data_IF_325004037942
#
_entry.id   IF_325004037942
#
_cell.length_a   1.000
_cell.length_b   1.000
_cell.length_c   1.000
_cell.angle_alpha   90.00
_cell.angle_beta   90.00
_cell.angle_gamma   90.00
#
_symmetry.space_group_name_H-M   'P 1'
#
loop_
_entity.id
_entity.type
_entity.pdbx_description
1 polymer ?
#
# COMPACT_ATOMS: atom_id res chain seq x y z
N UNK A 1 -7.13 30.87 1.33
CA UNK A 1 -6.22 29.65 2.67
C UNK A 1 -5.38 28.68 1.29
N UNK A 2 -3.95 28.90 1.64
CA UNK A 2 -3.06 27.99 0.70
C UNK A 2 -3.61 26.51 1.32
N UNK A 3 -4.18 25.80 0.72
CA UNK A 3 -4.09 24.56 1.11
C UNK A 3 -2.23 23.99 1.02
N UNK A 4 -2.00 23.17 1.80
CA UNK A 4 -0.68 22.78 1.91
C UNK A 4 -0.25 22.04 0.77
N UNK A 5 1.14 21.96 1.01
CA UNK A 5 0.98 21.20 -0.93
C UNK A 5 0.65 19.85 -0.86
N UNK A 6 1.01 19.20 0.49
CA UNK A 6 0.79 17.29 0.38
C UNK A 6 -0.91 17.43 0.06
N UNK A 7 -1.77 18.42 0.47
CA UNK A 7 -3.22 18.29 0.27
C UNK A 7 -3.46 18.51 -1.29
N UNK A 8 -2.98 19.29 -2.10
CA UNK A 8 -2.85 20.07 -3.54
C UNK A 8 -2.73 18.65 -3.93
N UNK A 9 -1.49 17.82 -3.52
CA UNK A 9 -1.23 16.36 -4.31
C UNK A 9 -2.26 15.29 -4.12
N UNK A 10 -2.81 15.37 -3.07
CA UNK A 10 -4.10 14.25 -3.13
C UNK A 10 -5.01 15.03 -3.35
N UNK A 11 -5.53 15.87 -3.81
CA UNK A 11 -7.01 16.63 -4.58
C UNK A 11 -6.77 16.58 -5.96
N UNK A 12 -5.35 16.64 -6.51
CA UNK A 12 -4.88 17.11 -8.08
C UNK A 12 -4.66 15.12 -8.77
N UNK A 13 -4.69 14.18 -7.08
CA UNK A 13 -4.61 13.18 -8.06
C UNK A 13 -3.19 12.73 -8.64
N UNK A 14 -2.00 13.60 -8.14
CA UNK A 14 -0.94 13.81 -8.40
C UNK A 14 -0.02 12.39 -8.40
N UNK A 15 -0.25 12.11 -6.34
CA UNK A 15 0.76 11.34 -5.72
C UNK A 15 0.24 11.55 -3.97
N UNK A 16 -0.24 10.45 -3.91
CA UNK A 16 -0.24 9.91 -2.27
C UNK A 16 -2.40 10.13 -2.37
N UNK A 17 -2.67 9.39 -1.30
CA UNK A 17 -4.35 9.70 -1.02
C UNK A 17 -4.62 9.49 0.07
N UNK A 18 -6.07 10.34 0.71
CA UNK A 18 -6.29 10.19 1.97
C UNK A 18 -6.03 10.00 3.35
N UNK A 19 -5.38 8.34 2.97
CA UNK A 19 -5.21 6.93 3.94
C UNK A 19 -3.56 7.43 4.21
N UNK A 20 -2.96 8.16 3.25
CA UNK A 20 -1.47 8.28 3.42
C UNK A 20 -1.39 9.84 4.01
N UNK A 21 -2.41 10.70 3.97
CA UNK A 21 -2.27 11.94 4.82
C UNK A 21 -3.16 11.39 6.21
N UNK A 22 -3.96 10.20 5.86
CA UNK A 22 -4.25 9.87 7.55
C UNK A 22 -3.13 9.20 8.45
N UNK A 23 -2.32 8.26 7.66
CA UNK A 23 -1.44 7.74 8.23
C UNK A 23 -0.24 8.72 8.97
N UNK A 24 0.02 9.52 8.24
CA UNK A 24 0.88 10.93 8.92
C UNK A 24 0.70 11.54 9.56
N UNK A 25 -0.21 12.43 9.91
CA UNK A 25 -0.95 13.10 10.85
C UNK A 25 -1.97 12.60 11.85
N UNK A 26 -2.65 11.41 11.23
CA UNK A 26 -3.92 11.18 12.38
C UNK A 26 -3.37 9.74 13.12
N UNK A 27 -3.05 8.87 12.55
CA UNK A 27 -2.94 7.09 12.98
C UNK A 27 -2.83 6.20 12.13
N UNK A 28 -1.75 5.55 12.00
CA UNK A 28 -1.31 4.06 10.93
C UNK A 28 -2.84 3.26 11.29
N UNK A 29 -3.67 3.27 12.19
CA UNK A 29 -4.19 2.31 11.87
C UNK A 29 -4.11 0.82 12.46
N UNK A 30 -5.16 0.08 11.70
CA UNK A 30 -5.12 -1.32 12.53
C UNK A 30 -3.70 -2.02 11.70
N UNK A 31 -3.29 -2.74 12.10
CA UNK A 31 -1.89 -3.75 11.92
C UNK A 31 -2.23 -5.14 12.84
N UNK A 32 -3.12 -6.32 11.89
CA UNK A 32 -3.26 -7.55 12.47
C UNK A 32 -3.81 -7.63 13.55
N UNK A 33 -5.24 -6.89 13.63
CA UNK A 33 -6.08 -6.83 15.09
C UNK A 33 -5.32 -5.87 16.08
N UNK A 34 -4.16 -5.14 16.10
CA UNK A 34 -3.62 -4.01 16.63
C UNK A 34 -3.95 -2.97 16.71
N UNK A 35 -4.36 -1.88 17.19
CA UNK A 35 -4.62 -0.17 16.91
C UNK A 35 -3.36 0.44 16.62
N UNK A 36 -2.62 0.63 16.25
CA UNK A 36 -1.44 1.93 16.15
C UNK A 36 -2.20 3.02 16.64
N UNK A 37 -2.38 3.60 17.74
CA UNK A 37 -2.38 5.19 17.79
C UNK A 37 -1.85 6.48 17.45
N UNK A 38 -0.42 6.00 17.13
CA UNK A 38 0.54 7.36 17.01
C UNK A 38 0.52 7.08 14.96
N UNK A 39 0.76 8.14 15.10
CA UNK A 39 0.86 9.14 13.50
C UNK A 39 2.47 8.62 13.05
N UNK A 40 3.20 8.74 12.01
CA UNK A 40 4.38 8.98 11.45
C UNK A 40 4.83 10.21 11.72
N UNK A 41 3.92 11.40 11.90
CA UNK A 41 4.30 12.92 12.33
C UNK A 41 5.03 12.44 13.85
N UNK A 42 3.37 11.46 14.68
CA UNK A 42 4.31 11.79 16.27
C UNK A 42 5.64 10.95 16.72
N UNK A 43 5.65 10.13 15.78
CA UNK A 43 6.51 8.67 15.61
C UNK A 43 5.72 7.60 16.73
N UNK A 44 5.90 6.49 16.17
CA UNK A 44 5.32 5.20 17.26
C UNK A 44 6.19 5.07 18.32
N UNK A 45 5.83 4.65 19.40
CA UNK A 45 6.54 3.83 20.42
C UNK A 45 7.21 2.16 20.12
N UNK A 46 7.75 2.08 20.78
CA UNK A 46 8.19 0.55 20.43
C UNK A 46 8.12 -0.55 19.74
N UNK A 47 6.88 -0.56 20.89
CA UNK A 47 5.38 -1.96 20.70
C UNK A 47 5.26 -1.78 19.73
N UNK A 48 4.76 -0.52 19.14
CA UNK A 48 3.50 -0.19 17.66
C UNK A 48 4.95 -0.47 16.64
N UNK A 49 6.06 -0.12 16.86
CA UNK A 49 7.11 0.27 15.54
C UNK A 49 7.25 -1.46 15.24
N UNK A 50 7.08 -2.51 16.50
CA UNK A 50 7.15 -4.04 16.20
C UNK A 50 6.02 -4.48 15.33
N UNK A 51 5.06 -4.11 16.01
CA UNK A 51 3.49 -4.54 15.68
C UNK A 51 3.82 -3.92 13.79
N UNK A 52 4.10 -3.00 13.63
CA UNK A 52 4.04 -2.46 12.37
C UNK A 52 4.97 -3.27 11.66
N UNK A 53 6.17 -3.45 12.19
CA UNK A 53 7.35 -3.83 11.43
C UNK A 53 6.97 -5.63 10.73
N UNK A 54 5.97 -5.92 11.97
CA UNK A 54 5.68 -7.74 11.61
C UNK A 54 5.27 -7.63 10.37
N UNK A 55 3.78 -6.85 10.41
CA UNK A 55 2.83 -6.79 9.27
C UNK A 55 3.24 -6.23 7.95
N UNK A 56 4.25 -5.46 8.07
CA UNK A 56 5.03 -4.93 6.48
C UNK A 56 6.13 -6.46 6.28
N UNK A 57 6.53 -6.87 7.19
CA UNK A 57 7.03 -8.26 6.94
C UNK A 57 6.57 -9.67 6.10
N UNK A 58 5.22 -9.53 6.87
CA UNK A 58 4.17 -10.68 6.58
C UNK A 58 3.68 -10.14 4.73
N UNK A 59 3.59 -8.81 4.63
CA UNK A 59 2.90 -8.11 3.06
C UNK A 59 4.80 -8.31 2.13
N UNK A 60 5.77 -8.23 2.86
CA UNK A 60 6.86 -8.70 1.53
C UNK A 60 7.13 -10.02 1.49
N UNK A 61 6.76 -10.60 2.30
CA UNK A 61 6.97 -11.94 2.16
C UNK A 61 5.87 -12.66 1.38
N UNK A 62 4.58 -12.18 0.93
CA UNK A 62 3.31 -12.18 0.45
C UNK A 62 4.00 -11.46 -1.08
N UNK A 63 4.49 -10.70 -1.33
CA UNK A 63 5.24 -10.30 -2.47
C UNK A 63 6.24 -10.89 -3.09
N UNK A 64 6.98 -12.26 -2.48
CA UNK A 64 7.54 -12.92 -3.42
C UNK A 64 6.87 -13.92 -3.69
N UNK A 65 5.62 -13.65 -4.18
CA UNK A 65 5.38 -14.40 -5.26
C UNK A 65 4.85 -13.05 -6.16
N UNK A 66 5.47 -12.09 -6.88
CA UNK A 66 5.28 -11.50 -7.92
C UNK A 66 5.78 -12.56 -9.20
N UNK A 67 6.34 -13.83 -9.11
CA UNK A 67 6.25 -14.32 -10.05
C UNK A 67 4.91 -14.76 -10.90
N UNK A 68 4.14 -14.88 -9.91
CA UNK A 68 2.70 -15.85 -10.38
C UNK A 68 2.08 -14.98 -11.42
N UNK A 69 2.01 -14.12 -11.43
CA UNK A 69 1.35 -13.27 -12.63
C UNK A 69 1.93 -12.87 -13.38
N UNK A 70 3.09 -12.83 -13.47
CA UNK A 70 4.11 -12.61 -15.00
C UNK A 70 4.19 -14.17 -15.13
N UNK A 71 4.26 -15.40 -14.61
CA UNK A 71 3.91 -16.27 -15.30
C UNK A 71 2.29 -17.16 -16.24
N UNK A 72 1.40 -16.24 -15.54
CA UNK A 72 -0.08 -16.64 -15.52
C UNK A 72 -0.50 -15.71 -16.75
N UNK A 73 -0.13 -14.63 -16.53
CA UNK A 73 -0.17 -14.01 -17.98
C UNK A 73 0.93 -14.61 -19.21
N UNK A 74 2.07 -14.87 -19.33
CA UNK A 74 2.76 -15.53 -20.10
C UNK A 74 1.65 -16.62 -21.23
N UNK A 75 1.60 -17.52 -19.62
CA UNK A 75 0.74 -19.04 -20.44
C UNK A 75 -0.70 -18.23 -20.93
N UNK A 76 -1.35 -17.12 -20.73
CA UNK A 76 -2.54 -16.73 -21.12
C UNK A 76 -2.73 -16.11 -22.28
N UNK A 77 -1.65 -15.53 -22.72
CA UNK A 77 -1.01 -15.05 -24.11
C UNK A 77 -0.44 -15.75 -25.23
N UNK A 78 -0.01 -17.00 -24.66
CA UNK A 78 0.68 -17.92 -25.68
C UNK A 78 -0.89 -18.87 -25.75
N UNK A 79 -1.87 -19.30 -25.19
CA UNK A 79 -2.80 -19.55 -25.31
C UNK A 79 -3.85 -18.98 -26.50
N UNK A 80 -3.94 -17.47 -26.18
CA UNK A 80 -5.28 -16.70 -26.73
C UNK A 80 -4.83 -15.60 -28.10
N UNK A 81 -3.23 -16.16 -28.00
CA UNK A 81 -2.83 -15.25 -29.28
C UNK A 81 -3.01 -15.43 -30.72
N UNK A 82 -3.80 -17.16 -30.76
CA UNK A 82 -4.34 -17.71 -32.21
C UNK A 82 -5.90 -17.48 -32.75
N UNK A 83 -7.08 -16.38 -31.26
CA UNK A 83 -7.84 -16.09 -31.50
C UNK A 83 -8.38 -14.80 -32.34
N UNK A 84 -9.07 -14.98 -32.94
CA UNK A 84 -9.88 -13.97 -33.61
C UNK A 84 -11.18 -14.11 -34.04
N UNK A 85 -11.70 -12.81 -34.02
CA UNK A 85 -13.06 -12.59 -34.24
C UNK A 85 -13.61 -12.93 -35.81
N UNK A 86 -14.51 -13.38 -35.87
CA UNK A 86 -14.52 -13.73 -37.55
C UNK A 86 -15.11 -12.28 -38.20
#
# INVERSE_FOLDING_TARGET
>A
MSSGCLVTQVLSGAKGSFEHLYQMFGSIGYQNDVFVKHSFWEGLSANEAVVHAKTATEALSNASKIWEPGYSYYKMVYNLQGLYVD
#
